data_IF_469809422873
#
_entry.id   IF_469809422873
#
_cell.length_a   1.000
_cell.length_b   1.000
_cell.length_c   1.000
_cell.angle_alpha   90.00
_cell.angle_beta   90.00
_cell.angle_gamma   90.00
#
_symmetry.space_group_name_H-M   'P 1'
#
loop_
_entity.id
_entity.type
_entity.pdbx_description
1 polymer ?
#
# COMPACT_ATOMS: atom_id res chain seq x y z
N UNK A 1 12.41 -5.08 -0.87
CA UNK A 1 13.16 -5.58 0.38
C UNK A 1 12.92 -6.28 1.22
N UNK A 2 12.81 -5.78 2.96
CA UNK A 2 12.49 -6.18 4.12
C UNK A 2 11.31 -6.94 4.12
N UNK A 3 10.41 -6.41 3.45
CA UNK A 3 9.07 -7.07 3.38
C UNK A 3 9.44 -8.55 2.64
N UNK A 4 10.12 -8.99 1.50
CA UNK A 4 10.23 -9.80 0.56
C UNK A 4 9.90 -11.57 1.22
N UNK A 5 10.81 -11.55 1.95
CA UNK A 5 10.81 -12.72 2.93
C UNK A 5 9.69 -13.05 3.43
N UNK A 6 9.00 -12.34 4.41
CA UNK A 6 8.09 -12.81 4.38
C UNK A 6 6.85 -12.60 4.15
N UNK A 7 6.80 -12.36 3.07
CA UNK A 7 5.38 -12.56 1.78
C UNK A 7 5.89 -13.40 1.03
N UNK A 8 6.98 -14.03 0.53
CA UNK A 8 7.43 -15.08 -0.03
C UNK A 8 7.19 -16.38 0.83
N UNK A 9 7.26 -16.04 2.02
CA UNK A 9 6.75 -17.19 3.10
C UNK A 9 5.59 -17.55 3.52
N UNK A 10 4.49 -16.20 3.26
CA UNK A 10 3.16 -16.75 3.37
C UNK A 10 2.74 -17.26 2.40
N UNK A 11 2.67 -16.87 1.05
CA UNK A 11 2.30 -17.07 0.01
C UNK A 11 3.31 -18.56 -0.49
N UNK A 12 4.28 -19.32 -0.03
CA UNK A 12 4.53 -20.80 0.16
C UNK A 12 4.00 -21.55 0.80
N UNK A 13 3.25 -20.92 1.93
CA UNK A 13 2.33 -21.78 2.66
C UNK A 13 0.75 -21.81 2.69
N UNK A 14 0.84 -21.35 0.97
CA UNK A 14 -0.94 -20.85 0.11
C UNK A 14 -1.54 -19.78 1.09
N UNK A 15 -1.08 -18.92 2.04
CA UNK A 15 -1.72 -18.09 2.78
C UNK A 15 -2.06 -16.77 1.71
N UNK A 16 -2.60 -15.72 2.57
CA UNK A 16 -2.97 -14.19 1.96
C UNK A 16 -1.91 -13.24 2.32
N UNK A 17 -1.18 -13.11 1.08
CA UNK A 17 0.06 -11.90 1.71
C UNK A 17 -0.49 -10.59 1.05
N UNK A 18 -0.91 -9.45 1.97
CA UNK A 18 -1.03 -8.62 1.75
C UNK A 18 0.45 -7.31 2.22
N UNK A 19 0.80 -7.17 0.93
CA UNK A 19 2.00 -5.94 1.14
C UNK A 19 1.11 -4.48 1.44
N UNK A 20 1.87 -4.06 2.57
CA UNK A 20 1.59 -2.69 3.03
C UNK A 20 2.20 -1.85 2.98
N UNK A 21 1.84 -0.58 2.69
CA UNK A 21 2.14 1.20 2.82
C UNK A 21 2.05 1.50 3.94
N UNK A 22 2.90 1.96 4.49
CA UNK A 22 3.04 2.81 5.49
C UNK A 22 2.72 4.15 5.47
N UNK A 23 1.63 4.71 5.40
CA UNK A 23 1.98 6.15 4.96
C UNK A 23 2.19 7.28 5.53
N UNK A 24 2.55 8.37 4.77
CA UNK A 24 3.02 9.17 5.74
C UNK A 24 3.50 10.53 4.79
N UNK A 25 3.48 11.62 5.17
CA UNK A 25 3.65 12.83 4.05
C UNK A 25 4.90 13.74 4.70
N UNK A 26 5.74 13.78 3.63
CA UNK A 26 7.08 15.15 3.49
C UNK A 26 7.63 15.30 2.11
N UNK A 27 7.97 15.54 1.94
CA UNK A 27 8.70 16.67 1.14
C UNK A 27 9.29 15.48 -0.11
N UNK A 28 10.02 14.29 0.54
CA UNK A 28 10.18 13.27 -0.46
C UNK A 28 8.79 12.10 -0.54
N UNK A 29 7.54 12.39 -0.06
CA UNK A 29 6.33 11.29 -0.01
C UNK A 29 5.82 12.09 -1.15
N UNK A 30 5.87 12.00 -2.30
CA UNK A 30 4.79 12.09 -3.66
C UNK A 30 3.96 10.93 -4.28
N UNK A 31 2.75 11.16 -4.64
CA UNK A 31 1.87 10.77 -5.42
C UNK A 31 2.78 9.62 -6.23
N UNK A 32 3.73 9.64 -6.96
CA UNK A 32 4.94 9.00 -7.77
C UNK A 32 5.25 8.12 -6.93
N UNK A 33 6.10 8.43 -5.53
CA UNK A 33 6.73 7.35 -4.82
C UNK A 33 5.87 6.35 -4.41
N UNK A 34 4.58 6.52 -3.83
CA UNK A 34 3.47 5.63 -3.64
C UNK A 34 3.21 4.41 -3.99
N UNK A 35 3.44 5.28 -5.41
CA UNK A 35 2.87 4.44 -7.04
C UNK A 35 3.89 3.17 -7.41
N UNK A 36 5.44 3.77 -7.35
CA UNK A 36 6.59 2.97 -7.10
C UNK A 36 6.74 2.04 -6.11
N UNK A 37 6.14 2.63 -4.78
CA UNK A 37 6.05 1.36 -3.84
C UNK A 37 4.80 0.72 -4.40
N UNK A 38 3.87 0.79 -5.02
CA UNK A 38 2.97 0.02 -5.12
C UNK A 38 3.61 -0.79 -6.02
N UNK A 39 4.14 -0.69 -6.89
CA UNK A 39 4.49 -1.97 -7.91
C UNK A 39 5.57 -2.52 -7.41
N UNK A 40 6.56 -2.00 -6.67
CA UNK A 40 7.49 -3.24 -5.71
C UNK A 40 6.81 -4.19 -5.41
N UNK A 41 5.58 -3.59 -4.43
CA UNK A 41 5.00 -4.82 -3.51
C UNK A 41 4.39 -5.75 -4.87
N UNK A 42 3.59 -5.43 -6.10
CA UNK A 42 3.24 -6.28 -6.87
C UNK A 42 4.02 -6.91 -7.35
N UNK A 43 5.15 -6.35 -7.97
CA UNK A 43 6.28 -7.55 -8.20
C UNK A 43 6.51 -8.54 -7.27
N UNK A 44 6.47 -8.51 -5.96
CA UNK A 44 6.67 -9.98 -5.32
C UNK A 44 5.61 -10.94 -5.11
N UNK A 45 4.42 -10.54 -5.64
CA UNK A 45 3.56 -11.42 -6.17
C UNK A 45 2.32 -11.26 -5.24
N UNK A 46 2.33 -10.32 -4.23
CA UNK A 46 1.00 -9.85 -3.25
C UNK A 46 -0.15 -10.36 -3.71
N UNK A 47 -0.90 -10.70 -2.52
CA UNK A 47 -2.38 -11.11 -3.21
C UNK A 47 -3.41 -9.97 -3.26
N UNK A 48 -2.70 -8.36 -2.55
CA UNK A 48 -3.93 -7.38 -2.07
C UNK A 48 -2.46 -6.29 -1.67
N UNK A 49 -2.85 -5.28 -1.56
CA UNK A 49 -1.70 -3.67 -0.73
C UNK A 49 -2.99 -3.31 0.34
N UNK A 50 -2.42 -2.90 1.20
CA UNK A 50 -2.89 -2.42 2.53
C UNK A 50 -2.32 -0.78 1.90
N UNK A 51 -3.02 0.84 2.51
CA UNK A 51 -2.92 1.45 2.64
C UNK A 51 -2.82 1.74 4.35
N UNK A 52 -2.11 2.02 4.79
CA UNK A 52 -2.01 2.09 6.73
C UNK A 52 -1.45 3.48 6.81
N UNK A 53 -2.78 4.10 7.48
CA UNK A 53 -2.27 5.77 8.02
C UNK A 53 -2.59 5.19 9.27
N UNK A 54 -1.38 5.44 10.20
CA UNK A 54 -1.55 4.84 11.63
C UNK A 54 -1.72 6.00 12.45
N UNK A 55 -1.35 7.05 11.61
CA UNK A 55 -1.06 8.90 12.22
C UNK A 55 -2.92 9.12 12.21
N UNK A 56 -3.74 9.20 11.35
CA UNK A 56 -4.67 9.28 11.06
C UNK A 56 -4.71 10.70 10.16
N UNK A 57 -3.53 10.93 9.43
CA UNK A 57 -3.24 12.29 8.33
C UNK A 57 -3.27 11.79 7.26
N UNK A 58 -4.34 11.03 6.79
CA UNK A 58 -4.59 10.92 5.18
C UNK A 58 -5.78 11.92 5.32
N UNK A 59 -5.65 12.85 4.20
CA UNK A 59 -6.78 13.27 3.85
C UNK A 59 -7.56 12.90 2.96
N UNK A 60 -9.00 13.09 2.78
CA UNK A 60 -9.90 12.68 1.91
C UNK A 60 -9.46 12.86 0.60
N UNK A 61 -9.11 13.78 -0.14
CA UNK A 61 -8.48 14.64 -1.25
C UNK A 61 -7.14 13.36 -1.61
N UNK A 62 -6.13 13.37 -0.57
CA UNK A 62 -5.30 12.59 -0.92
C UNK A 62 -5.14 10.87 -0.95
N UNK A 63 -6.30 10.31 -0.18
CA UNK A 63 -7.01 9.13 0.09
C UNK A 63 -7.58 9.03 -1.50
N UNK A 64 -8.45 10.30 -1.84
CA UNK A 64 -9.01 9.60 -3.10
C UNK A 64 -8.32 9.37 -4.08
N UNK A 65 -7.23 10.63 -4.48
CA UNK A 65 -5.92 10.40 -5.30
C UNK A 65 -5.58 9.63 -5.50
N UNK A 66 -5.02 8.58 -4.47
CA UNK A 66 -3.86 7.79 -4.36
C UNK A 66 -4.37 6.61 -4.47
N UNK A 67 -5.91 6.65 -4.27
CA UNK A 67 -6.43 4.79 -4.80
C UNK A 67 -7.16 4.82 -5.86
N UNK A 68 -7.75 6.22 -6.63
CA UNK A 68 -7.78 6.62 -8.10
C UNK A 68 -6.51 5.57 -8.93
N UNK A 69 -5.49 6.56 -8.70
CA UNK A 69 -4.31 6.35 -9.41
C UNK A 69 -3.88 4.61 -9.48
N UNK A 70 -4.24 3.91 -8.27
CA UNK A 70 -3.72 2.72 -8.18
C UNK A 70 -4.48 1.87 -8.88
N UNK A 71 -5.50 2.36 -8.73
CA UNK A 71 -6.49 1.36 -9.20
C UNK A 71 -7.32 1.42 -10.84
N UNK A 72 -6.60 2.76 -11.43
CA UNK A 72 -6.24 3.30 -12.63
C UNK A 72 -5.17 2.25 -13.27
N UNK A 73 -4.05 1.75 -12.47
CA UNK A 73 -2.46 1.31 -13.14
C UNK A 73 -3.05 -0.36 -12.99
N UNK A 74 -3.78 -0.85 -11.77
CA UNK A 74 -3.73 -1.91 -11.41
C UNK A 74 -4.67 -2.85 -11.08
N UNK A 75 -4.85 -4.10 -11.53
CA UNK A 75 -6.09 -4.76 -10.88
C UNK A 75 -6.11 -5.48 -9.45
N UNK A 76 -5.65 -4.88 -8.72
CA UNK A 76 -5.36 -5.19 -7.28
C UNK A 76 -6.61 -4.61 -6.38
N UNK A 77 -6.93 -5.54 -5.34
CA UNK A 77 -7.61 -5.28 -4.29
C UNK A 77 -7.05 -4.56 -3.33
N UNK A 78 -7.58 -3.11 -2.79
CA UNK A 78 -6.70 -2.26 -1.92
C UNK A 78 -7.75 -2.36 -0.53
N UNK A 79 -7.06 -2.23 0.82
CA UNK A 79 -6.96 -2.36 2.04
C UNK A 79 -7.10 -0.96 2.68
N UNK A 80 -8.09 0.15 3.07
CA UNK A 80 -7.18 1.20 3.92
C UNK A 80 -7.83 0.67 5.15
N UNK A 81 -6.48 1.50 6.15
CA UNK A 81 -6.53 0.89 7.30
C UNK A 81 -6.27 2.54 7.71
N UNK A 82 -6.88 3.36 8.62
CA UNK A 82 -7.40 4.52 9.15
C UNK A 82 -7.14 4.70 10.15
N UNK A 83 -6.64 5.60 10.97
CA UNK A 83 -6.84 5.48 12.16
C UNK A 83 -7.97 7.11 12.31
N UNK A 84 -8.86 7.16 13.48
CA UNK A 84 -9.47 8.32 13.96
C UNK A 84 -8.77 9.31 14.74
N UNK A 85 -7.47 10.02 14.74
CA UNK A 85 -7.21 10.23 15.39
C UNK A 85 -7.87 12.27 15.57
N UNK A 86 -7.60 12.32 13.48
CA UNK A 86 -7.56 14.01 13.73
C UNK A 86 -9.05 13.71 12.49
#
# INVERSE_FOLDING_TARGET
RNMQAALQAVRSHGAHAQGTLSYTTSPAHTLQTWLDLTEQLLETGVDSIAIKDMSGILTPMAAFELVSEIKKRYDVKLHLHCHATT
#
